data_IF_056255297626
#
_entry.id   IF_056255297626
#
_cell.length_a   1.000
_cell.length_b   1.000
_cell.length_c   1.000
_cell.angle_alpha   90.00
_cell.angle_beta   90.00
_cell.angle_gamma   90.00
#
_symmetry.space_group_name_H-M   'P 1'
#
loop_
_entity.id
_entity.type
_entity.pdbx_description
1 polymer ?
#
# COMPACT_ATOMS: atom_id res chain seq x y z
N UNK A 1 27.54 20.47 -23.01
CA UNK A 1 27.62 19.56 -22.12
C UNK A 1 26.60 20.00 -21.19
N UNK A 2 25.44 19.16 -21.02
CA UNK A 2 24.51 19.24 -20.04
C UNK A 2 24.03 17.98 -19.57
N UNK A 3 25.01 17.08 -18.24
CA UNK A 3 24.54 16.12 -18.15
C UNK A 3 23.59 15.96 -17.27
N UNK A 4 22.49 15.41 -16.80
CA UNK A 4 21.85 15.16 -16.10
C UNK A 4 21.94 14.25 -15.70
N UNK A 5 22.27 13.58 -14.36
CA UNK A 5 22.94 12.45 -13.28
C UNK A 5 21.47 12.51 -12.28
N UNK A 6 21.01 11.85 -11.65
CA UNK A 6 21.01 10.85 -11.52
C UNK A 6 19.62 9.90 -11.47
N UNK A 7 19.21 8.81 -12.55
CA UNK A 7 18.02 7.82 -12.20
C UNK A 7 18.40 6.93 -11.26
N UNK A 8 18.29 7.32 -10.08
CA UNK A 8 18.96 6.58 -8.84
C UNK A 8 17.08 5.10 -8.67
N UNK A 9 17.25 4.24 -9.54
CA UNK A 9 16.50 3.07 -9.61
C UNK A 9 17.11 2.39 -8.57
N UNK A 10 17.17 2.04 -7.03
CA UNK A 10 17.61 1.26 -6.03
C UNK A 10 16.29 0.44 -5.97
N UNK A 11 16.43 -0.79 -6.49
CA UNK A 11 15.71 -2.08 -6.66
C UNK A 11 16.63 -2.72 -5.94
N UNK A 12 16.21 -2.64 -4.61
CA UNK A 12 16.80 -3.79 -3.61
C UNK A 12 15.83 -4.78 -3.33
N UNK A 13 15.94 -6.17 -3.59
CA UNK A 13 14.83 -6.90 -3.10
C UNK A 13 15.29 -7.84 -1.77
N UNK A 14 14.58 -7.21 -0.66
CA UNK A 14 14.76 -7.58 0.34
C UNK A 14 13.77 -7.94 0.88
N UNK A 15 13.45 -9.69 0.80
CA UNK A 15 12.79 -10.25 1.12
C UNK A 15 12.72 -10.62 2.63
N UNK A 16 11.57 -9.70 3.91
CA UNK A 16 11.49 -9.74 4.70
C UNK A 16 10.30 -10.47 5.14
N UNK A 17 10.75 -11.87 6.32
CA UNK A 17 9.51 -12.67 7.02
C UNK A 17 8.99 -11.66 8.43
N UNK A 18 7.70 -11.61 7.94
CA UNK A 18 7.36 -10.87 8.86
C UNK A 18 6.16 -11.92 10.10
N UNK A 19 7.12 -12.04 11.05
CA UNK A 19 6.18 -12.87 12.05
C UNK A 19 5.24 -11.82 13.05
N UNK A 20 4.18 -12.00 12.41
CA UNK A 20 3.04 -11.26 13.56
C UNK A 20 2.78 -12.13 14.47
N UNK A 21 2.99 -12.07 15.50
CA UNK A 21 2.76 -12.57 16.83
C UNK A 21 1.42 -13.81 16.43
N UNK A 22 1.42 -15.02 16.87
CA UNK A 22 0.73 -15.78 17.52
C UNK A 22 -0.84 -15.64 17.13
N UNK A 23 -1.44 -15.84 16.39
CA UNK A 23 -2.79 -16.17 16.51
C UNK A 23 -2.97 -17.76 15.13
N UNK A 24 -2.26 -18.78 15.96
CA UNK A 24 -2.36 -20.25 14.78
C UNK A 24 -4.39 -21.21 14.98
N UNK A 25 -4.62 -20.93 13.54
CA UNK A 25 -5.65 -20.86 12.93
C UNK A 25 -5.46 -21.27 11.56
N UNK A 26 -5.72 -22.24 10.64
CA UNK A 26 -5.72 -22.64 9.31
C UNK A 26 -5.03 -22.42 7.93
N UNK A 27 -3.89 -22.22 8.45
CA UNK A 27 -2.76 -22.16 6.99
C UNK A 27 -1.01 -22.11 7.63
N UNK A 28 -0.54 -23.50 7.25
CA UNK A 28 1.01 -23.25 7.46
C UNK A 28 1.84 -22.19 6.60
N UNK A 29 1.30 -21.46 6.06
CA UNK A 29 1.62 -20.65 5.14
C UNK A 29 2.26 -19.64 5.58
N UNK A 30 4.08 -18.78 5.62
CA UNK A 30 4.98 -18.03 5.97
C UNK A 30 3.92 -17.03 4.65
N UNK A 31 4.19 -15.28 5.47
CA UNK A 31 4.01 -13.80 4.52
C UNK A 31 4.89 -13.27 4.24
N UNK A 32 5.72 -13.45 3.38
CA UNK A 32 7.01 -12.86 2.89
C UNK A 32 6.86 -11.59 1.97
N UNK A 33 7.31 -10.24 2.50
CA UNK A 33 7.11 -9.07 1.87
C UNK A 33 8.38 -8.96 1.05
N UNK A 34 8.32 -8.08 -0.20
CA UNK A 34 9.25 -6.97 -1.22
C UNK A 34 8.93 -5.45 -0.73
N UNK A 35 9.36 -5.15 -0.98
CA UNK A 35 9.62 -3.52 -0.79
C UNK A 35 10.72 -2.56 -1.68
N UNK A 36 9.58 -2.48 -2.48
CA UNK A 36 10.16 -1.11 -3.53
C UNK A 36 10.10 0.14 -3.64
N UNK A 37 10.99 1.06 -3.24
CA UNK A 37 11.23 2.86 -3.31
C UNK A 37 11.30 3.10 -3.92
N UNK A 38 10.67 4.20 -5.04
CA UNK A 38 11.51 5.42 -5.64
C UNK A 38 10.62 6.81 -4.87
N UNK A 39 11.24 8.09 -5.28
CA UNK A 39 11.06 9.43 -4.83
C UNK A 39 10.17 9.46 -3.79
N UNK A 40 8.77 9.11 -4.01
CA UNK A 40 7.73 9.51 -3.12
C UNK A 40 6.78 8.46 -3.69
N UNK A 41 7.29 7.05 -4.29
CA UNK A 41 6.12 5.71 -4.08
C UNK A 41 6.89 5.09 -3.31
N UNK A 42 6.29 4.24 -2.69
CA UNK A 42 6.61 2.81 -1.61
C UNK A 42 5.85 1.61 -2.04
N UNK A 43 6.39 1.22 -2.88
CA UNK A 43 5.41 -0.38 -3.21
C UNK A 43 5.85 -1.72 -3.10
N UNK A 44 4.83 -2.31 -1.58
CA UNK A 44 4.80 -3.36 -0.83
C UNK A 44 4.37 -4.87 -1.71
N UNK A 45 4.81 -5.76 -2.05
CA UNK A 45 4.18 -6.57 -2.55
C UNK A 45 4.52 -7.98 -1.30
N UNK A 46 3.45 -8.66 -1.10
CA UNK A 46 3.36 -9.67 -0.02
C UNK A 46 2.85 -11.05 -0.83
N UNK A 47 4.07 -12.37 -0.80
CA UNK A 47 3.68 -13.49 -0.96
C UNK A 47 3.35 -14.21 0.02
N UNK A 48 2.91 -15.40 -0.51
CA UNK A 48 2.53 -16.72 0.24
C UNK A 48 3.47 -17.50 -0.03
N UNK A 49 3.98 -18.47 1.16
CA UNK A 49 5.05 -19.66 0.59
C UNK A 49 4.97 -20.62 1.78
N UNK A 50 5.53 -21.67 1.42
CA UNK A 50 6.29 -22.29 2.92
C UNK A 50 7.53 -22.68 3.14
N UNK A 51 8.08 -21.98 2.18
CA UNK A 51 9.69 -21.92 2.51
C UNK A 51 10.00 -20.46 1.46
N UNK A 52 11.34 -19.86 1.08
CA UNK A 52 11.47 -19.02 0.21
C UNK A 52 11.39 -19.58 -1.69
N UNK A 53 10.95 -21.08 -1.52
CA UNK A 53 10.39 -21.10 -3.00
C UNK A 53 9.60 -21.40 -3.60
N UNK A 54 9.02 -20.99 -4.80
CA UNK A 54 7.21 -20.95 -5.32
C UNK A 54 6.67 -19.57 -4.70
N UNK A 55 7.03 -18.43 -4.36
CA UNK A 55 6.71 -17.47 -3.52
C UNK A 55 5.49 -17.60 -5.05
N UNK A 56 3.75 -17.29 -4.38
CA UNK A 56 2.81 -17.01 -4.99
C UNK A 56 2.86 -15.59 -4.48
N UNK A 57 2.40 -14.23 -5.46
CA UNK A 57 1.95 -13.05 -5.17
C UNK A 57 0.76 -13.40 -4.39
N UNK A 58 0.63 -12.36 -3.58
CA UNK A 58 -1.13 -12.52 -2.94
C UNK A 58 -1.50 -11.18 -2.77
N UNK A 59 -1.05 -10.36 -2.34
CA UNK A 59 -1.30 -8.43 -2.14
C UNK A 59 -0.02 -7.73 -2.66
N UNK A 60 -0.38 -6.68 -3.22
CA UNK A 60 0.48 -5.31 -3.59
C UNK A 60 0.07 -4.11 -2.24
N UNK A 61 0.47 -3.02 -2.30
CA UNK A 61 0.17 -1.51 -1.75
C UNK A 61 1.04 -0.94 -2.21
N UNK A 62 0.84 0.17 -2.86
CA UNK A 62 1.64 1.30 -3.56
C UNK A 62 0.73 2.36 -2.65
N UNK A 63 1.88 3.10 -2.23
CA UNK A 63 1.66 4.37 -0.83
C UNK A 63 2.25 5.35 -1.74
N UNK A 64 1.71 6.48 -2.02
CA UNK A 64 2.24 7.81 -2.49
C UNK A 64 2.63 8.75 -1.81
N UNK A 65 3.76 9.35 -0.92
CA UNK A 65 4.17 10.40 -0.12
C UNK A 65 4.00 11.47 -0.92
N UNK A 66 3.75 12.48 0.03
CA UNK A 66 4.03 14.32 0.00
C UNK A 66 5.89 14.19 0.20
N UNK A 67 5.99 15.52 0.32
CA UNK A 67 7.36 16.06 -0.09
C UNK A 67 7.84 15.35 1.87
N UNK A 68 6.99 15.66 3.06
CA UNK A 68 6.95 15.33 4.19
C UNK A 68 7.13 13.59 4.70
N UNK A 69 7.27 13.18 3.48
CA UNK A 69 6.56 11.43 3.82
C UNK A 69 5.56 10.80 4.39
N UNK A 70 4.86 11.96 4.55
CA UNK A 70 3.19 11.52 4.75
C UNK A 70 2.72 10.62 3.53
N UNK A 71 1.63 9.75 3.92
CA UNK A 71 1.24 9.24 2.60
C UNK A 71 -0.12 10.06 2.19
N UNK A 72 -0.55 10.01 0.84
CA UNK A 72 -1.19 11.11 0.68
C UNK A 72 -2.30 10.06 -0.24
N UNK A 73 -1.80 9.07 -1.04
CA UNK A 73 -2.87 7.67 -1.67
C UNK A 73 -2.07 6.54 -1.14
N UNK A 74 -2.83 5.38 -0.97
CA UNK A 74 -2.33 4.50 -0.85
C UNK A 74 -3.72 3.56 -2.80
N UNK A 75 -3.09 2.63 -2.95
CA UNK A 75 -3.75 1.59 -3.72
C UNK A 75 -3.27 0.20 -3.15
N UNK A 76 -4.04 -0.92 -3.04
CA UNK A 76 -4.47 -2.20 -2.71
C UNK A 76 -4.76 -2.97 -3.83
N UNK A 77 -4.11 -3.74 -4.53
CA UNK A 77 -4.11 -4.76 -5.54
C UNK A 77 -4.17 -6.21 -4.77
N UNK A 78 -4.66 -7.58 -5.70
CA UNK A 78 -4.93 -8.50 -4.75
C UNK A 78 -4.43 -9.27 -6.65
N UNK A 79 -3.42 -10.29 -6.38
CA UNK A 79 -3.03 -10.55 -7.70
C UNK A 79 -3.98 -12.05 -7.99
N UNK A 80 -4.57 -11.93 -9.16
CA UNK A 80 -5.48 -12.77 -9.83
C UNK A 80 -4.32 -14.18 -10.51
N UNK A 81 -4.55 -14.93 -9.78
CA UNK A 81 -3.64 -16.14 -10.42
C UNK A 81 -4.36 -16.92 -11.73
N UNK A 82 -5.34 -16.41 -12.07
CA UNK A 82 -5.66 -16.82 -13.47
C UNK A 82 -5.64 -16.10 -14.47
N UNK A 83 -5.55 -14.88 -14.24
CA UNK A 83 -4.98 -13.80 -15.52
C UNK A 83 -3.80 -13.60 -15.28
N UNK A 84 -3.02 -13.79 -14.34
CA UNK A 84 -1.27 -13.60 -13.96
C UNK A 84 -1.07 -12.12 -13.71
N UNK A 85 -2.06 -11.22 -13.12
CA UNK A 85 -2.15 -9.46 -12.73
C UNK A 85 -2.78 -9.56 -11.90
N UNK A 86 -2.10 -8.28 -11.87
CA UNK A 86 -2.67 -7.25 -10.02
C UNK A 86 -4.19 -6.78 -10.52
N UNK A 87 -4.86 -6.95 -10.25
CA UNK A 87 -6.57 -6.59 -9.99
C UNK A 87 -6.36 -5.19 -8.71
N UNK A 88 -6.59 -4.28 -9.15
CA UNK A 88 -7.43 -3.15 -8.09
C UNK A 88 -8.11 -3.33 -7.12
N UNK A 89 -8.39 -3.34 -5.91
CA UNK A 89 -9.43 -3.52 -4.90
C UNK A 89 -9.76 -2.11 -4.55
N UNK A 90 -9.43 -1.47 -3.82
CA UNK A 90 -9.21 -0.51 -2.74
C UNK A 90 -8.15 0.97 -3.26
N UNK A 91 -8.86 2.00 -3.15
CA UNK A 91 -7.50 3.13 -3.23
C UNK A 91 -8.81 4.07 -1.75
N UNK A 92 -7.47 4.34 -0.72
CA UNK A 92 -7.81 5.05 -0.19
C UNK A 92 -6.72 6.77 -0.16
N UNK A 93 -7.48 7.50 -0.43
CA UNK A 93 -6.72 9.31 -0.48
C UNK A 93 -7.01 9.90 0.92
N UNK A 94 -6.09 10.61 0.91
CA UNK A 94 -5.61 11.29 2.62
C UNK A 94 -5.14 13.04 2.39
N UNK A 95 -6.22 13.57 3.23
CA UNK A 95 -5.59 15.27 3.10
C UNK A 95 -5.30 15.12 4.76
N UNK A 96 -4.48 16.61 5.00
CA UNK A 96 -4.13 15.97 5.92
C UNK A 96 -4.03 17.86 6.89
N UNK A 97 -4.29 18.12 8.05
CA UNK A 97 -3.95 19.49 8.67
C UNK A 97 -2.73 19.50 9.33
N UNK A 98 -1.32 20.20 8.74
CA UNK A 98 -0.23 19.62 9.62
C UNK A 98 -0.02 18.33 9.64
N UNK A 99 0.32 17.49 10.51
CA UNK A 99 0.51 15.93 10.42
C UNK A 99 -0.32 15.60 11.17
N UNK A 100 -2.07 15.63 11.00
CA UNK A 100 -2.70 14.81 11.38
C UNK A 100 -3.85 14.83 10.06
N UNK A 101 -4.27 13.84 9.95
CA UNK A 101 -5.09 13.28 8.78
C UNK A 101 -6.71 13.99 8.95
N UNK A 102 -6.90 14.79 8.16
CA UNK A 102 -8.00 15.91 8.04
C UNK A 102 -9.27 15.17 7.61
N UNK A 103 -9.32 14.27 6.44
CA UNK A 103 -9.75 13.67 5.25
C UNK A 103 -9.48 12.14 5.33
N UNK A 104 -10.18 11.24 4.84
CA UNK A 104 -9.52 10.16 4.14
C UNK A 104 -10.77 9.87 3.57
N UNK A 105 -10.35 9.42 2.06
CA UNK A 105 -11.48 9.19 1.02
C UNK A 105 -11.04 7.78 0.06
N UNK A 106 -11.88 6.71 0.58
CA UNK A 106 -12.26 5.37 0.20
C UNK A 106 -12.95 5.30 -1.29
N UNK A 107 -12.31 4.32 -1.64
CA UNK A 107 -12.92 4.10 -3.35
C UNK A 107 -12.49 2.47 -3.47
N UNK A 108 -13.68 2.05 -4.00
CA UNK A 108 -13.60 0.72 -4.03
C UNK A 108 -14.17 0.39 -5.76
N UNK A 109 -12.85 -0.50 -6.16
CA UNK A 109 -12.77 -0.58 -7.51
C UNK A 109 -13.49 -1.81 -8.06
N UNK A 110 -14.54 -0.80 -9.06
CA UNK A 110 -15.59 -1.81 -9.59
C UNK A 110 -14.94 -3.30 -10.97
N UNK A 111 -14.80 -4.55 -10.68
CA UNK A 111 -14.05 -5.03 -11.49
C UNK A 111 -15.34 -5.24 -13.13
N UNK A 112 -16.27 -4.77 -13.01
CA UNK A 112 -17.41 -4.65 -14.13
C UNK A 112 -16.88 -3.89 -15.04
N UNK A 113 -16.92 -2.58 -14.15
CA UNK A 113 -17.28 -1.11 -15.20
C UNK A 113 -15.54 -0.24 -15.45
N UNK A 114 -14.56 -1.75 -14.87
CA UNK A 114 -13.36 -1.35 -14.82
C UNK A 114 -12.90 0.63 -14.49
N UNK A 115 -13.52 0.94 -13.18
CA UNK A 115 -13.44 1.97 -13.04
C UNK A 115 -13.33 2.19 -11.03
N UNK A 116 -12.67 3.25 -10.68
CA UNK A 116 -13.07 3.76 -9.33
C UNK A 116 -14.74 3.89 -9.04
N UNK A 117 -15.24 2.92 -8.03
CA UNK A 117 -16.61 3.63 -7.38
C UNK A 117 -16.77 5.22 -6.69
N UNK A 118 -17.45 5.66 -6.34
CA UNK A 118 -17.58 7.12 -5.72
C UNK A 118 -17.29 6.91 -4.51
N UNK A 119 -16.30 7.63 -3.92
CA UNK A 119 -15.88 7.76 -2.58
C UNK A 119 -17.01 8.04 -1.12
N UNK A 120 -16.39 6.99 -0.26
CA UNK A 120 -16.56 6.97 1.13
C UNK A 120 -15.98 8.05 1.60
N UNK A 121 -16.25 9.18 2.54
CA UNK A 121 -15.58 9.92 2.81
C UNK A 121 -15.72 9.96 4.47
N UNK A 122 -14.83 10.02 5.25
CA UNK A 122 -14.57 10.40 6.95
C UNK A 122 -13.98 11.84 7.03
N UNK A 123 -14.37 12.53 7.74
CA UNK A 123 -13.84 13.48 7.94
C UNK A 123 -12.93 13.71 9.61
N UNK A 124 -12.12 14.26 10.05
CA UNK A 124 -11.13 14.04 11.60
C UNK A 124 -10.96 15.52 12.20
N UNK A 125 -11.70 16.02 13.14
CA UNK A 125 -11.35 17.53 13.14
C UNK A 125 -10.79 17.08 14.41
N UNK A 126 -9.56 18.07 14.70
CA UNK A 126 -8.90 17.68 16.12
C UNK A 126 -8.76 19.02 16.93
N UNK A 127 -8.95 18.73 18.66
CA UNK A 127 -9.03 19.87 19.21
C UNK A 127 -7.27 20.70 19.27
N UNK A 128 -7.19 21.58 19.64
CA UNK A 128 -5.97 22.48 19.82
C UNK A 128 -4.77 22.12 20.60
N UNK A 129 -4.78 20.60 20.90
CA UNK A 129 -3.95 19.23 21.25
C UNK A 129 -3.54 18.81 20.57
N UNK A 130 -4.17 18.50 19.19
CA UNK A 130 -4.12 17.94 18.49
C UNK A 130 -5.08 15.99 18.52
N UNK A 131 -5.78 15.94 19.56
CA UNK A 131 -6.58 14.81 20.03
C UNK A 131 -7.97 14.55 19.25
N UNK A 132 -7.86 13.73 18.59
CA UNK A 132 -9.60 13.76 17.66
C UNK A 132 -10.42 14.00 18.55
N UNK A 133 -10.97 15.04 18.00
CA UNK A 133 -12.41 15.84 18.90
C UNK A 133 -13.54 14.99 18.50
N UNK A 134 -14.40 14.81 19.42
CA UNK A 134 -15.48 13.88 19.73
C UNK A 134 -16.81 14.67 19.37
#
# INVERSE_FOLDING_TARGET
MKSNVFTSVVIALFLFVSNTGLVKAESDTDLYHNVEQTDNTVATTYFKGNDQTGLIPYKKKVNILNEEGLCVSKVTYVWDASDKDWSPVDRMDYTYAGKNVKDVERYSWNKKAKNWGNAQRISYDYDENGVLAK
#
